data_IF_558313538643
#
_entry.id   IF_558313538643
#
_cell.length_a   1.000
_cell.length_b   1.000
_cell.length_c   1.000
_cell.angle_alpha   90.00
_cell.angle_beta   90.00
_cell.angle_gamma   90.00
#
_symmetry.space_group_name_H-M   'P 1'
#
loop_
_entity.id
_entity.type
_entity.pdbx_description
1 polymer ?
#
# COMPACT_ATOMS: atom_id res chain seq x y z
N UNK A 1 1.38 15.02 -48.39
CA UNK A 1 0.64 13.58 -47.38
C UNK A 1 1.47 13.59 -45.90
N UNK A 2 -0.30 14.26 -45.66
CA UNK A 2 -0.13 15.03 -44.25
C UNK A 2 0.06 13.90 -42.94
N UNK A 3 0.65 14.90 -41.73
CA UNK A 3 0.55 14.26 -40.50
C UNK A 3 -0.52 13.64 -39.94
N UNK A 4 -1.61 13.52 -40.51
CA UNK A 4 -2.92 12.46 -40.33
C UNK A 4 -2.74 11.07 -40.81
N UNK A 5 -2.12 10.86 -41.82
CA UNK A 5 -2.00 9.00 -42.01
C UNK A 5 -0.98 8.65 -41.11
N UNK A 6 -0.21 9.50 -40.61
CA UNK A 6 1.02 9.08 -39.63
C UNK A 6 0.56 9.18 -38.37
N UNK A 7 -0.55 9.87 -37.86
CA UNK A 7 -1.50 9.66 -37.06
C UNK A 7 -2.19 8.29 -36.74
N UNK A 8 -2.98 8.38 -37.85
CA UNK A 8 -3.60 7.05 -37.52
C UNK A 8 -3.08 5.92 -37.27
N UNK A 9 -2.44 5.33 -37.61
CA UNK A 9 -1.05 3.82 -37.24
C UNK A 9 -0.72 3.88 -35.77
N UNK A 10 -0.35 5.12 -35.31
CA UNK A 10 0.26 5.25 -34.05
C UNK A 10 -1.33 5.09 -32.91
N UNK A 11 -2.26 5.73 -33.12
CA UNK A 11 -3.47 5.65 -32.65
C UNK A 11 -3.83 4.11 -32.28
N UNK A 12 -3.98 3.55 -33.95
CA UNK A 12 -4.45 2.15 -33.53
C UNK A 12 -3.56 1.17 -33.13
N UNK A 13 -2.27 1.33 -32.96
CA UNK A 13 -1.36 0.65 -31.84
C UNK A 13 -1.06 0.85 -31.02
N UNK A 14 -2.00 2.01 -30.27
CA UNK A 14 -2.05 2.12 -28.43
C UNK A 14 -2.98 2.43 -28.31
N UNK A 15 -4.41 2.10 -29.54
CA UNK A 15 -5.04 1.32 -29.10
C UNK A 15 -5.61 -0.14 -28.87
N UNK A 16 -4.64 -0.51 -30.01
CA UNK A 16 -4.10 -2.59 -29.96
C UNK A 16 -3.40 -3.05 -28.43
N UNK A 17 -2.66 -1.41 -27.96
CA UNK A 17 -2.01 -2.12 -26.58
C UNK A 17 -2.87 -1.90 -25.30
N UNK A 18 -3.76 -0.87 -25.62
CA UNK A 18 -4.11 -0.58 -24.23
C UNK A 18 -5.78 -1.97 -24.22
N UNK A 19 -5.93 -2.42 -25.34
CA UNK A 19 -6.93 -3.45 -25.27
C UNK A 19 -5.87 -4.88 -25.06
N UNK A 20 -5.12 -5.22 -25.18
CA UNK A 20 -3.99 -6.10 -25.11
C UNK A 20 -3.74 -5.89 -23.37
N UNK A 21 -3.94 -5.00 -22.61
CA UNK A 21 -2.92 -4.66 -21.61
C UNK A 21 -4.91 -5.09 -20.43
N UNK A 22 -6.28 -4.53 -21.36
CA UNK A 22 -7.50 -5.21 -20.49
C UNK A 22 -7.63 -6.33 -20.74
N UNK A 23 -7.05 -7.29 -21.55
CA UNK A 23 -7.11 -8.76 -21.79
C UNK A 23 -6.73 -9.87 -20.89
N UNK A 24 -5.38 -8.96 -21.01
CA UNK A 24 -4.35 -9.40 -19.91
C UNK A 24 -5.01 -9.51 -18.07
N UNK A 25 -5.14 -8.12 -18.09
CA UNK A 25 -5.69 -7.59 -16.91
C UNK A 25 -7.27 -8.63 -16.58
N UNK A 26 -7.99 -9.12 -17.48
CA UNK A 26 -9.16 -9.60 -17.42
C UNK A 26 -8.76 -11.17 -16.98
N UNK A 27 -7.75 -11.31 -17.15
CA UNK A 27 -7.16 -13.05 -16.50
C UNK A 27 -6.37 -13.03 -15.36
N UNK A 28 -6.56 -11.57 -14.01
CA UNK A 28 -5.64 -11.44 -12.98
C UNK A 28 -6.99 -11.00 -12.43
N UNK A 29 -6.47 -12.08 -11.31
CA UNK A 29 -7.55 -11.79 -10.33
C UNK A 29 -7.75 -10.46 -9.73
N UNK A 30 -8.81 -10.49 -8.84
CA UNK A 30 -9.33 -8.77 -8.48
C UNK A 30 -8.95 -8.46 -6.89
N UNK A 31 -8.70 -9.72 -6.25
CA UNK A 31 -7.95 -9.39 -4.98
C UNK A 31 -6.34 -9.97 -5.14
N UNK A 32 -5.74 -9.19 -4.42
CA UNK A 32 -3.88 -9.69 -4.06
C UNK A 32 -3.77 -9.54 -2.35
N UNK A 33 -2.71 -10.48 -2.02
CA UNK A 33 -2.21 -10.12 -1.50
C UNK A 33 -0.41 -10.29 -1.42
N UNK A 34 -0.15 -9.52 -0.54
CA UNK A 34 1.99 -9.31 -0.51
C UNK A 34 2.23 -8.94 0.96
N UNK A 35 3.12 -9.70 1.74
CA UNK A 35 3.72 -9.32 2.87
C UNK A 35 5.21 -9.21 3.01
N UNK A 36 5.52 -7.81 3.48
CA UNK A 36 6.88 -7.78 3.84
C UNK A 36 7.42 -7.34 5.58
N UNK A 37 8.39 -7.56 5.71
CA UNK A 37 9.07 -7.69 6.77
C UNK A 37 9.92 -6.65 6.88
N UNK A 38 10.57 -5.94 8.16
CA UNK A 38 11.61 -5.01 8.56
C UNK A 38 11.62 -5.30 9.74
N UNK A 39 13.05 -5.35 10.14
CA UNK A 39 13.35 -5.50 11.73
C UNK A 39 14.83 -3.95 11.64
N UNK A 40 14.00 -3.05 12.78
CA UNK A 40 14.59 -2.23 13.17
C UNK A 40 15.62 -2.57 14.58
N UNK A 41 16.95 -2.04 14.68
CA UNK A 41 17.82 -2.12 15.20
C UNK A 41 17.04 -0.76 16.67
N UNK A 42 15.87 -0.49 16.87
CA UNK A 42 15.02 0.58 17.80
C UNK A 42 14.19 -0.23 18.27
N UNK A 43 13.98 0.40 19.65
CA UNK A 43 12.25 -0.43 20.70
C UNK A 43 11.45 0.60 19.49
N UNK A 44 10.42 -0.89 19.78
CA UNK A 44 9.27 -0.73 19.64
C UNK A 44 8.36 0.39 19.77
N UNK A 45 8.40 1.06 20.92
CA UNK A 45 7.94 2.69 21.23
C UNK A 45 8.24 4.00 19.83
N UNK A 46 9.75 3.62 19.53
CA UNK A 46 10.03 4.79 18.67
C UNK A 46 9.74 4.39 17.50
N UNK A 47 9.24 2.99 17.20
CA UNK A 47 8.61 2.86 15.68
C UNK A 47 6.98 3.17 15.80
N UNK A 48 6.69 3.22 16.59
CA UNK A 48 5.14 3.09 16.90
C UNK A 48 4.88 4.94 16.98
N UNK A 49 5.51 5.48 17.76
CA UNK A 49 5.56 6.83 17.97
C UNK A 49 5.38 7.69 16.34
N UNK A 50 6.19 7.11 15.47
CA UNK A 50 5.58 7.42 13.84
C UNK A 50 4.47 6.96 12.86
N UNK A 51 4.49 5.86 13.37
CA UNK A 51 3.41 4.53 12.59
C UNK A 51 2.39 5.28 12.92
N UNK A 52 1.61 5.64 14.53
CA UNK A 52 0.60 5.33 15.12
C UNK A 52 -0.12 6.69 14.57
N UNK A 53 1.29 7.66 14.04
CA UNK A 53 0.22 9.28 13.79
C UNK A 53 0.28 9.36 12.24
N UNK A 54 -1.08 8.85 11.50
CA UNK A 54 -0.78 9.27 10.10
C UNK A 54 -0.66 11.15 9.68
N UNK A 55 -1.29 11.58 10.76
CA UNK A 55 -1.03 12.44 10.11
C UNK A 55 0.32 13.74 9.91
N UNK A 56 1.34 12.74 10.33
CA UNK A 56 2.82 12.93 10.18
C UNK A 56 3.52 12.41 9.21
N UNK A 57 3.06 11.50 8.76
CA UNK A 57 3.10 10.24 7.71
C UNK A 57 4.06 11.12 6.38
N UNK A 58 3.47 12.29 5.94
CA UNK A 58 4.18 13.31 4.87
C UNK A 58 5.58 13.79 4.96
N UNK A 59 5.52 13.97 6.48
CA UNK A 59 7.14 13.98 6.98
C UNK A 59 8.35 13.13 6.55
N UNK A 60 8.18 12.15 6.29
CA UNK A 60 9.10 10.61 6.20
C UNK A 60 8.42 9.70 5.31
N UNK A 61 6.66 9.61 5.44
CA UNK A 61 6.89 8.81 4.39
C UNK A 61 6.46 9.38 2.83
N UNK A 62 7.49 9.14 1.49
CA UNK A 62 7.64 9.63 0.44
C UNK A 62 6.24 9.12 -0.58
N UNK A 63 5.33 8.14 -0.10
CA UNK A 63 4.43 8.08 -1.14
C UNK A 63 3.19 8.93 -0.62
N UNK A 64 3.21 9.27 0.35
CA UNK A 64 2.40 10.62 0.97
C UNK A 64 2.77 12.21 0.75
N UNK A 65 2.65 13.23 0.09
CA UNK A 65 2.48 14.48 -0.01
C UNK A 65 1.53 15.30 0.89
N UNK A 66 0.30 14.91 1.24
CA UNK A 66 -0.11 15.79 2.22
C UNK A 66 -1.27 14.31 2.61
N UNK A 67 -1.30 14.80 4.27
CA UNK A 67 -2.43 13.94 4.86
C UNK A 67 -3.09 15.42 5.88
N UNK A 68 -4.41 15.38 5.65
CA UNK A 68 -5.62 16.27 5.91
C UNK A 68 -6.73 15.10 6.62
N UNK A 69 -7.21 15.58 8.14
CA UNK A 69 -8.48 15.30 8.62
C UNK A 69 -9.62 15.24 7.67
N UNK A 70 -10.45 14.55 7.81
CA UNK A 70 -11.57 14.61 7.21
C UNK A 70 -12.58 14.36 8.45
N UNK A 71 -13.82 14.10 8.08
CA UNK A 71 -15.23 13.49 8.75
C UNK A 71 -14.79 12.15 8.67
N UNK A 72 -15.22 11.30 10.15
CA UNK A 72 -14.79 9.88 10.08
C UNK A 72 -15.95 9.45 9.36
N UNK A 73 -15.41 7.91 8.98
CA UNK A 73 -15.82 6.94 7.73
C UNK A 73 -16.25 5.73 8.62
N UNK A 74 -17.59 5.64 8.90
CA UNK A 74 -18.15 4.82 10.08
C UNK A 74 -17.96 4.35 11.46
N UNK A 75 -17.46 5.84 11.94
CA UNK A 75 -16.77 6.01 13.89
C UNK A 75 -15.21 5.84 13.21
N UNK A 76 -14.69 5.61 12.18
CA UNK A 76 -13.09 5.85 12.54
C UNK A 76 -12.54 7.05 11.78
N UNK A 77 -11.64 7.36 12.29
CA UNK A 77 -10.78 8.11 11.81
C UNK A 77 -10.25 8.09 10.24
N UNK A 78 -10.61 9.11 10.04
CA UNK A 78 -10.36 9.30 8.41
C UNK A 78 -9.26 10.59 8.08
N UNK A 79 -8.93 10.40 6.75
CA UNK A 79 -7.78 11.57 6.23
C UNK A 79 -8.19 11.41 4.71
N UNK A 80 -7.88 12.67 4.54
CA UNK A 80 -7.75 12.71 2.86
C UNK A 80 -6.23 12.98 2.50
N UNK A 81 -5.66 12.01 1.65
CA UNK A 81 -4.61 11.86 1.45
C UNK A 81 -4.12 12.11 0.51
N UNK A 82 -2.94 13.13 -0.11
CA UNK A 82 -2.32 12.86 -1.42
C UNK A 82 -1.11 12.41 -1.76
N UNK A 83 -1.27 11.48 -3.30
CA UNK A 83 -0.56 10.61 -3.41
C UNK A 83 0.23 10.89 -4.68
N UNK A 84 1.06 9.98 -5.13
CA UNK A 84 1.58 9.89 -6.73
C UNK A 84 0.68 9.82 -7.74
N UNK A 85 -0.43 9.05 -7.17
CA UNK A 85 -1.75 8.36 -8.22
C UNK A 85 -2.82 9.62 -8.09
N UNK A 86 -2.70 10.69 -7.72
CA UNK A 86 -3.31 12.03 -7.21
C UNK A 86 -4.28 11.30 -5.44
N UNK A 87 -5.51 12.08 -5.40
CA UNK A 87 -6.03 11.86 -4.04
C UNK A 87 -6.49 10.82 -3.59
N UNK A 88 -6.60 10.60 -2.76
CA UNK A 88 -7.31 9.57 -1.57
C UNK A 88 -7.91 9.82 -0.24
N UNK A 89 -8.37 8.50 0.08
CA UNK A 89 -9.02 8.46 1.38
C UNK A 89 -8.35 7.32 2.44
N UNK A 90 -7.46 7.46 3.76
CA UNK A 90 -7.00 7.01 4.01
C UNK A 90 -7.88 6.74 5.63
N UNK A 91 -8.38 5.80 6.21
CA UNK A 91 -9.44 5.10 6.99
C UNK A 91 -8.38 4.43 8.04
N UNK A 92 -8.33 4.71 8.92
CA UNK A 92 -7.96 3.61 10.41
C UNK A 92 -8.98 2.94 10.86
N UNK A 93 -8.97 1.67 10.42
CA UNK A 93 -9.98 0.54 11.26
C UNK A 93 -9.60 0.12 11.98
N UNK A 94 -8.32 -0.02 12.28
CA UNK A 94 -8.36 -0.99 13.90
C UNK A 94 -6.47 -0.11 14.04
N UNK A 95 -6.78 0.54 15.46
CA UNK A 95 -5.67 0.82 16.07
C UNK A 95 -5.42 0.41 17.55
N UNK A 96 -4.15 -0.24 18.17
CA UNK A 96 -4.27 -0.42 19.73
C UNK A 96 -3.50 0.12 20.14
N UNK A 97 -2.53 0.26 21.24
CA UNK A 97 -2.03 0.73 22.29
C UNK A 97 -0.57 0.73 21.54
N UNK A 98 0.13 0.08 21.03
CA UNK A 98 1.42 -0.16 20.65
C UNK A 98 1.83 -1.94 19.99
N UNK A 99 0.88 -2.33 18.87
CA UNK A 99 1.45 -3.35 18.20
C UNK A 99 0.35 -3.86 17.28
N UNK A 100 -0.41 -2.86 16.86
CA UNK A 100 -1.23 -3.13 15.49
C UNK A 100 -2.48 -2.09 15.04
N UNK A 101 -1.62 -1.24 14.05
CA UNK A 101 -2.49 -0.33 12.90
C UNK A 101 -2.97 -0.99 11.61
N UNK A 102 -3.83 -1.12 11.54
CA UNK A 102 -4.94 -1.17 10.12
C UNK A 102 -5.68 -0.18 9.59
N UNK A 103 -5.34 0.16 8.35
CA UNK A 103 -5.71 1.33 7.77
C UNK A 103 -6.56 0.44 6.06
N UNK A 104 -7.55 1.35 5.83
CA UNK A 104 -8.09 1.38 4.34
C UNK A 104 -7.65 2.52 3.42
N UNK A 105 -7.02 2.51 2.95
CA UNK A 105 -6.97 3.37 1.46
C UNK A 105 -7.35 3.20 0.27
N UNK A 106 -8.45 4.02 0.05
CA UNK A 106 -9.18 4.12 -1.07
C UNK A 106 -9.22 5.30 -2.10
N UNK A 107 -8.49 4.69 -3.02
CA UNK A 107 -8.02 5.64 -4.38
C UNK A 107 -9.14 5.14 -5.83
N UNK A 108 -10.06 5.23 -5.01
CA UNK A 108 -11.45 5.14 -6.36
C UNK A 108 -11.11 3.51 -7.05
N UNK A 109 -10.07 3.29 -8.78
CA UNK A 109 -9.83 2.10 -8.90
C UNK A 109 -9.45 1.14 -8.21
N UNK A 110 -8.25 1.64 -7.14
CA UNK A 110 -7.95 0.76 -5.97
C UNK A 110 -8.06 1.01 -4.79
N UNK A 111 -8.44 -0.09 -3.61
CA UNK A 111 -8.47 -0.26 -2.98
C UNK A 111 -7.19 -0.85 -1.64
N UNK A 112 -6.79 -0.60 -0.74
CA UNK A 112 -5.84 -1.49 -0.13
C UNK A 112 -5.90 -1.41 1.55
N UNK A 113 -6.09 -2.79 1.91
CA UNK A 113 -5.89 -2.75 3.27
C UNK A 113 -4.71 -2.98 3.84
N UNK A 114 -4.49 -2.65 4.83
CA UNK A 114 -2.79 -2.60 4.87
C UNK A 114 -2.64 -2.80 6.74
N UNK A 115 -2.57 -4.24 6.94
CA UNK A 115 -2.06 -4.71 8.16
C UNK A 115 -0.88 -4.40 8.95
N UNK A 116 -0.34 -3.38 9.88
CA UNK A 116 1.01 -3.02 10.50
C UNK A 116 0.91 -3.73 11.94
N UNK A 117 1.50 -4.88 11.85
CA UNK A 117 1.99 -5.38 13.23
C UNK A 117 3.70 -5.34 13.76
N UNK A 118 3.54 -4.78 14.66
CA UNK A 118 4.59 -4.36 15.32
C UNK A 118 4.81 -5.29 16.18
N UNK A 119 6.28 -5.89 16.67
CA UNK A 119 6.56 -6.74 18.28
C UNK A 119 8.56 -6.55 18.67
N UNK A 120 8.73 -6.90 19.57
CA UNK A 120 9.78 -6.80 20.06
C UNK A 120 10.56 -7.99 19.48
N UNK A 121 11.38 -8.07 18.85
CA UNK A 121 12.41 -8.98 18.62
C UNK A 121 13.56 -8.95 19.37
N UNK A 122 14.80 -9.80 19.84
CA UNK A 122 15.75 -9.83 20.06
C UNK A 122 16.83 -7.95 19.75
N UNK A 123 16.76 -8.25 18.53
CA UNK A 123 17.72 -7.15 17.61
C UNK A 123 16.97 -6.21 17.58
N UNK A 124 16.09 -5.95 18.45
CA UNK A 124 15.11 -4.60 18.23
C UNK A 124 13.69 -4.74 18.15
N UNK A 125 13.38 -3.97 17.10
CA UNK A 125 11.43 -4.02 16.57
C UNK A 125 11.37 -4.67 15.55
N UNK A 126 10.67 -5.72 14.93
CA UNK A 126 9.92 -5.71 14.25
C UNK A 126 8.84 -5.69 13.34
N UNK A 127 8.70 -4.78 12.03
CA UNK A 127 7.53 -4.43 12.25
C UNK A 127 6.59 -5.05 10.37
N UNK A 128 5.90 -5.90 10.28
CA UNK A 128 5.44 -6.93 9.42
C UNK A 128 4.49 -6.18 9.03
N UNK A 129 4.25 -6.01 7.65
CA UNK A 129 2.99 -5.10 6.56
C UNK A 129 2.58 -5.88 6.00
N UNK A 130 1.15 -6.09 5.97
CA UNK A 130 0.62 -7.21 4.85
C UNK A 130 -0.01 -6.34 4.19
N UNK A 131 -0.54 -5.89 2.71
CA UNK A 131 -1.37 -5.97 2.00
C UNK A 131 -2.57 -6.82 1.75
N UNK A 132 -3.42 -6.49 1.50
CA UNK A 132 -4.95 -7.12 0.76
C UNK A 132 -5.21 -6.19 -0.09
N UNK A 133 -4.59 -5.91 -1.20
CA UNK A 133 -5.17 -4.87 -2.56
C UNK A 133 -6.57 -5.59 -3.49
N UNK A 134 -7.13 -4.60 -4.09
CA UNK A 134 -8.15 -5.25 -4.67
C UNK A 134 -8.22 -4.11 -5.71
N UNK A 135 -8.65 -4.70 -6.99
CA UNK A 135 -8.36 -3.81 -8.61
C UNK A 135 -9.47 -4.09 -9.23
N UNK A 136 -10.36 -3.31 -9.08
CA UNK A 136 -11.85 -3.94 -10.00
C UNK A 136 -11.90 -3.66 -11.48
N UNK A 137 -11.12 -2.27 -11.90
CA UNK A 137 -10.35 -2.25 -13.35
C UNK A 137 -9.70 -2.93 -13.70
N UNK A 138 -10.19 -4.03 -14.50
CA UNK A 138 -9.31 -4.89 -15.67
C UNK A 138 -8.07 -4.45 -16.05
N UNK A 139 -8.31 -3.18 -17.09
CA UNK A 139 -7.00 -2.24 -18.00
C UNK A 139 -5.86 -1.70 -16.55
N UNK A 140 -6.32 -1.84 -15.59
CA UNK A 140 -5.36 -1.10 -14.18
C UNK A 140 -4.82 -2.61 -13.49
N UNK A 141 -5.58 -3.75 -13.40
CA UNK A 141 -4.77 -5.38 -13.07
C UNK A 141 -3.97 -5.69 -14.37
N UNK A 142 -4.09 -5.07 -15.62
CA UNK A 142 -3.31 -5.59 -16.67
C UNK A 142 -1.76 -4.60 -16.71
N UNK A 143 -2.02 -2.97 -16.17
CA UNK A 143 -0.87 -2.42 -15.78
C UNK A 143 -0.33 -3.02 -14.81
N UNK A 144 -0.93 -3.27 -13.67
CA UNK A 144 -0.13 -3.53 -12.21
C UNK A 144 0.81 -5.03 -12.10
N UNK A 145 0.13 -6.38 -13.86
CA UNK A 145 0.84 -7.08 -13.57
C UNK A 145 2.54 -6.64 -13.73
N UNK A 146 3.16 -5.54 -14.39
CA UNK A 146 4.24 -5.67 -14.34
C UNK A 146 4.98 -4.67 -13.15
N UNK A 147 4.17 -4.73 -11.94
CA UNK A 147 4.86 -4.03 -10.84
C UNK A 147 4.88 -5.38 -9.76
N UNK A 148 5.99 -4.73 -8.86
CA UNK A 148 6.71 -5.78 -8.43
C UNK A 148 5.49 -5.17 -6.72
N UNK A 149 4.80 -6.51 -6.27
CA UNK A 149 3.43 -6.67 -5.24
C UNK A 149 4.58 -5.85 -3.72
N UNK A 150 5.83 -6.32 -3.17
CA UNK A 150 6.12 -5.74 -2.59
C UNK A 150 6.68 -4.13 -2.63
N UNK A 151 7.00 -3.56 -3.53
CA UNK A 151 7.52 -2.02 -3.56
C UNK A 151 7.63 -1.17 -2.79
N UNK A 152 5.89 -1.02 -2.78
CA UNK A 152 5.09 0.26 -1.75
C UNK A 152 5.85 -0.46 -0.15
N UNK A 153 5.93 -1.66 -0.13
CA UNK A 153 6.09 -2.14 1.54
C UNK A 153 7.70 -1.87 1.91
N UNK A 154 8.55 -2.29 0.73
CA UNK A 154 10.01 -2.20 1.06
C UNK A 154 10.03 -0.76 1.47
N UNK A 155 9.52 0.13 0.35
CA UNK A 155 9.49 1.32 0.23
C UNK A 155 9.00 2.01 1.35
N UNK A 156 8.38 2.04 2.07
CA UNK A 156 7.71 2.14 3.47
C UNK A 156 8.50 1.69 4.68
N UNK A 157 9.34 0.50 4.42
CA UNK A 157 9.77 0.49 5.40
C UNK A 157 11.64 0.94 5.45
N UNK A 158 11.85 1.44 4.45
CA UNK A 158 12.91 2.08 3.74
C UNK A 158 12.71 3.90 4.49
N UNK A 159 11.72 4.33 4.16
CA UNK A 159 11.49 5.18 4.95
C UNK A 159 10.89 5.56 5.73
N UNK A 160 10.96 4.95 6.88
CA UNK A 160 10.70 4.79 8.05
C UNK A 160 11.94 4.77 8.64
N UNK A 161 12.53 3.27 8.32
CA UNK A 161 14.04 3.27 8.33
C UNK A 161 15.07 4.45 8.56
N UNK A 162 15.14 5.42 7.47
CA UNK A 162 15.32 6.74 6.96
C UNK A 162 14.83 8.10 8.55
N UNK A 163 14.29 8.14 8.48
CA UNK A 163 12.99 8.79 9.80
C UNK A 163 13.47 8.22 11.07
N UNK A 164 13.83 7.00 11.24
CA UNK A 164 14.23 6.75 13.23
C UNK A 164 15.77 6.32 12.49
N UNK A 165 16.35 7.14 11.46
CA UNK A 165 18.13 6.98 11.47
C UNK A 165 18.72 5.65 11.69
N UNK A 166 18.14 4.37 11.16
CA UNK A 166 18.58 3.55 11.06
C UNK A 166 18.42 2.54 10.03
N UNK A 167 18.48 1.72 9.56
CA UNK A 167 19.12 0.92 8.07
C UNK A 167 18.05 -0.41 8.41
N UNK A 168 17.07 -0.61 7.94
CA UNK A 168 16.36 -1.84 8.64
C UNK A 168 16.94 -2.66 7.84
N UNK A 169 16.60 -4.19 8.17
CA UNK A 169 16.61 -5.52 7.66
C UNK A 169 15.38 -5.59 6.86
N UNK A 170 15.37 -5.99 5.40
CA UNK A 170 13.64 -5.93 4.50
C UNK A 170 13.93 -7.60 4.20
N UNK A 171 12.69 -8.26 4.62
CA UNK A 171 12.71 -9.41 3.53
C UNK A 171 11.28 -9.92 3.25
N UNK A 172 10.89 -9.81 2.12
CA UNK A 172 9.55 -10.53 1.46
C UNK A 172 8.91 -11.86 1.51
N UNK A 173 7.79 -11.72 2.15
CA UNK A 173 6.94 -13.31 2.71
C UNK A 173 6.03 -13.55 1.38
N UNK A 174 6.06 -14.53 0.93
CA UNK A 174 5.14 -15.12 -0.03
C UNK A 174 3.71 -15.55 1.17
N UNK A 175 2.65 -14.81 0.57
CA UNK A 175 1.23 -14.78 1.61
C UNK A 175 0.36 -14.76 0.24
N UNK A 176 -0.58 -15.40 0.79
CA UNK A 176 -1.74 -16.10 -0.12
C UNK A 176 -3.10 -15.01 0.84
N UNK A 177 -3.94 -14.47 -0.54
CA UNK A 177 -4.74 -13.51 0.15
C UNK A 177 -5.36 -14.27 1.41
N UNK A 178 -5.77 -15.61 1.20
CA UNK A 178 -6.93 -16.75 2.04
C UNK A 178 -5.85 -15.89 3.16
N UNK A 179 -4.17 -16.45 3.55
CA UNK A 179 -3.85 -16.49 4.78
C UNK A 179 -3.40 -14.86 5.88
N UNK A 180 -3.98 -13.54 4.49
CA UNK A 180 -3.95 -12.23 4.76
C UNK A 180 -4.96 -11.83 5.44
N UNK A 181 -6.33 -12.44 4.44
CA UNK A 181 -7.46 -12.36 5.20
C UNK A 181 -8.10 -12.90 6.48
N UNK A 182 -6.85 -14.13 6.95
CA UNK A 182 -7.41 -14.38 8.34
C UNK A 182 -6.45 -13.97 9.56
N UNK A 183 -5.35 -13.21 8.67
CA UNK A 183 -4.96 -12.57 9.66
C UNK A 183 -5.34 -11.58 9.80
N UNK A 184 -6.35 -10.79 9.30
CA UNK A 184 -6.66 -9.37 9.58
C UNK A 184 -7.62 -9.89 9.99
N UNK A 185 -8.16 -10.70 10.75
CA UNK A 185 -9.26 -10.91 11.30
C UNK A 185 -9.27 -11.78 12.10
N UNK A 186 -7.87 -12.01 12.96
CA UNK A 186 -7.61 -13.04 14.06
C UNK A 186 -7.41 -11.90 15.57
N UNK A 187 -7.68 -11.09 15.49
CA UNK A 187 -8.12 -10.30 16.99
C UNK A 187 -9.14 -8.83 16.84
N UNK A 188 -10.31 -9.45 16.37
CA UNK A 188 -11.73 -9.09 16.75
C UNK A 188 -12.49 -9.68 17.32
N UNK A 189 -11.77 -11.06 17.90
CA UNK A 189 -12.15 -12.01 19.05
C UNK A 189 -10.86 -11.49 20.40
#
# INVERSE_FOLDING_TARGET
MGILKKLLPLLVLLLALAALLFVAGWFRPERHAARTRGVYRVPTEKVWERLANVQVWPSWLEAFHTVSSRPDVDGHDAYSVGTEFGDAVLVVEHQDDSGRLTTLLDAGAFQGRWIYELKDVPAGSELTITEIGDVGNPFLRGVMMFKDPHESMRDFLTDLGRALEVEPSIEDIDVTVEQAEADATRREE
#
